data_IF_248823114145
#
_entry.id   IF_248823114145
#
_cell.length_a   1.000
_cell.length_b   1.000
_cell.length_c   1.000
_cell.angle_alpha   90.00
_cell.angle_beta   90.00
_cell.angle_gamma   90.00
#
_symmetry.space_group_name_H-M   'P 1'
#
loop_
_entity.id
_entity.type
_entity.pdbx_description
1 polymer ?
#
# COMPACT_ATOMS: atom_id res chain seq x y z
N UNK A 1 3.72 1.86 6.55
CA UNK A 1 2.06 2.16 6.29
C UNK A 1 1.81 2.03 4.85
N UNK A 2 0.20 1.81 4.66
CA UNK A 2 -0.16 1.78 3.59
C UNK A 2 -1.47 3.29 3.34
N UNK A 3 -1.34 3.28 2.15
CA UNK A 3 -2.53 4.73 2.00
C UNK A 3 -2.94 4.30 0.45
N UNK A 4 -4.23 4.70 0.59
CA UNK A 4 -4.84 4.54 -0.79
C UNK A 4 -6.12 5.79 -0.51
N UNK A 5 -6.62 5.92 -2.26
CA UNK A 5 -7.44 6.64 -2.18
C UNK A 5 -7.35 7.64 -3.63
N UNK A 6 -8.15 8.70 -3.90
CA UNK A 6 -7.98 9.52 -5.02
C UNK A 6 -6.39 9.65 -5.30
N UNK A 7 -5.88 9.96 -6.31
CA UNK A 7 -4.84 10.40 -6.75
C UNK A 7 -4.22 11.83 -6.08
N UNK A 8 -4.83 12.95 -6.22
CA UNK A 8 -4.29 13.90 -5.31
C UNK A 8 -4.13 13.69 -3.77
N UNK A 9 -5.36 12.64 -3.08
CA UNK A 9 -5.32 12.26 -1.82
C UNK A 9 -4.35 11.66 -1.35
N UNK A 10 -4.20 10.88 -2.50
CA UNK A 10 -2.59 9.89 -1.58
C UNK A 10 -1.49 10.69 -2.11
N UNK A 11 -1.41 11.96 -2.33
CA UNK A 11 -0.10 12.86 -3.53
C UNK A 11 -0.25 13.88 -1.77
N UNK A 12 -1.29 14.55 -1.52
CA UNK A 12 -1.16 15.40 -0.44
C UNK A 12 -0.93 14.64 1.14
N UNK A 13 -1.72 13.35 1.14
CA UNK A 13 -1.20 12.33 2.43
C UNK A 13 0.34 12.34 2.74
N UNK A 14 0.85 11.74 1.10
CA UNK A 14 2.49 11.29 1.31
C UNK A 14 3.50 12.72 1.29
N UNK A 15 3.18 13.76 0.76
CA UNK A 15 3.40 15.71 1.00
C UNK A 15 3.24 15.51 2.67
N UNK A 16 2.38 15.42 2.81
CA UNK A 16 2.20 15.98 4.64
C UNK A 16 2.96 14.61 5.07
N UNK A 17 3.20 13.83 5.41
CA UNK A 17 3.71 12.61 5.83
C UNK A 17 4.97 12.86 5.99
N UNK A 18 5.47 13.47 4.46
CA UNK A 18 7.59 13.71 4.33
C UNK A 18 7.76 14.68 5.03
N UNK A 19 6.59 15.77 5.25
CA UNK A 19 6.57 16.78 6.24
C UNK A 19 6.99 16.60 7.41
N UNK A 20 6.99 16.18 7.83
CA UNK A 20 6.67 15.32 9.44
C UNK A 20 8.35 15.00 10.09
N UNK A 21 8.69 15.58 8.86
CA UNK A 21 10.83 14.81 8.85
C UNK A 21 10.81 13.72 10.37
N UNK A 22 10.44 12.91 9.82
CA UNK A 22 10.56 11.22 10.59
C UNK A 22 11.63 11.19 10.10
N UNK A 23 12.44 10.51 10.93
CA UNK A 23 14.17 10.23 10.73
C UNK A 23 14.50 9.57 9.28
N UNK A 24 13.86 8.38 9.43
CA UNK A 24 13.73 7.11 8.29
C UNK A 24 12.56 7.15 7.41
N UNK A 25 11.58 8.50 7.26
CA UNK A 25 10.38 8.10 5.96
C UNK A 25 11.12 7.36 4.58
N UNK A 26 10.91 6.43 4.35
CA UNK A 26 10.75 6.21 2.77
C UNK A 26 9.72 5.53 2.72
N UNK A 27 9.30 5.57 1.07
CA UNK A 27 8.42 5.14 0.19
C UNK A 27 8.95 3.60 -0.27
N UNK A 28 8.58 2.36 0.33
CA UNK A 28 8.68 1.57 -0.03
C UNK A 28 8.58 1.28 -1.21
N UNK A 29 7.46 1.91 -1.89
CA UNK A 29 6.99 2.08 -3.20
C UNK A 29 6.63 3.17 -3.77
N UNK A 30 6.85 3.87 -4.87
CA UNK A 30 6.23 4.81 -5.68
C UNK A 30 4.60 4.90 -5.41
N UNK A 31 4.07 5.64 -5.21
CA UNK A 31 2.05 5.93 -5.50
C UNK A 31 2.12 5.41 -6.69
N UNK A 32 1.10 4.46 -6.92
CA UNK A 32 0.73 3.94 -8.52
C UNK A 32 -1.01 3.98 -8.26
N UNK A 33 -1.22 3.75 -9.25
CA UNK A 33 -2.72 3.38 -9.88
C UNK A 33 -2.68 1.69 -9.31
N UNK A 34 -4.17 1.15 -8.86
CA UNK A 34 -3.92 -0.24 -8.48
C UNK A 34 -4.49 -0.96 -9.11
N UNK A 35 -3.85 -1.82 -9.86
CA UNK A 35 -3.60 -3.06 -11.08
C UNK A 35 -4.37 -4.22 -10.54
N UNK A 36 -5.63 -4.59 -10.71
CA UNK A 36 -6.21 -5.75 -10.19
C UNK A 36 -5.34 -6.92 -10.55
N UNK A 37 -5.22 -7.76 -9.43
CA UNK A 37 -4.56 -9.11 -9.51
C UNK A 37 -5.00 -10.22 -10.53
N UNK A 38 -5.86 -10.22 -10.15
CA UNK A 38 -7.36 -11.62 -10.58
C UNK A 38 -7.98 -11.08 -11.37
N UNK A 39 -7.97 -9.64 -12.85
CA UNK A 39 -8.79 -9.39 -13.32
C UNK A 39 -9.70 -9.23 -13.24
N UNK A 40 -10.51 -9.50 -11.97
CA UNK A 40 -11.43 -8.58 -11.64
C UNK A 40 -11.66 -7.11 -11.20
N UNK A 41 -11.84 -6.31 -11.87
CA UNK A 41 -12.38 -4.93 -10.91
C UNK A 41 -13.68 -4.66 -10.49
N UNK A 42 -13.71 -5.96 -9.84
CA UNK A 42 -15.21 -6.25 -8.49
C UNK A 42 -14.64 -4.81 -7.96
N UNK A 43 -15.58 -3.88 -7.63
CA UNK A 43 -15.69 -2.81 -6.55
C UNK A 43 -15.44 -3.08 -5.12
N UNK A 44 -14.14 -2.71 -4.80
CA UNK A 44 -13.33 -3.36 -4.07
C UNK A 44 -13.69 -2.44 -2.35
N UNK A 45 -15.04 -2.93 -1.79
CA UNK A 45 -15.51 -2.57 -0.71
C UNK A 45 -14.33 -2.14 0.38
N UNK A 46 -13.16 -0.92 0.41
CA UNK A 46 -12.36 -0.67 1.43
C UNK A 46 -13.16 0.50 2.70
N UNK A 47 -13.16 0.17 3.35
CA UNK A 47 -13.81 0.96 4.73
C UNK A 47 -12.75 2.36 4.71
N UNK A 48 -13.52 3.63 4.41
CA UNK A 48 -12.64 4.57 4.58
C UNK A 48 -12.74 4.50 6.23
N UNK A 49 -10.78 5.16 6.51
CA UNK A 49 -10.18 4.99 8.08
C UNK A 49 -8.84 5.10 8.39
N UNK A 50 -8.04 4.89 9.29
CA UNK A 50 -6.91 4.22 9.55
C UNK A 50 -7.59 3.69 10.54
N UNK A 51 -6.41 1.69 10.26
CA UNK A 51 -6.72 0.66 10.58
C UNK A 51 -5.15 0.65 10.84
N UNK A 52 -5.39 0.69 12.29
CA UNK A 52 -4.05 -0.15 12.96
C UNK A 52 -3.94 -1.80 13.26
N UNK A 53 -2.98 -2.23 12.93
CA UNK A 53 -2.83 -3.70 12.92
C UNK A 53 -1.00 -3.91 14.19
N UNK A 54 -1.37 -5.00 14.51
CA UNK A 54 -0.48 -5.70 15.32
C UNK A 54 0.83 -6.28 14.86
N UNK A 55 0.34 -6.76 13.95
CA UNK A 55 1.81 -7.76 13.38
C UNK A 55 1.79 -7.46 10.94
N UNK A 56 3.13 -7.67 11.01
CA UNK A 56 3.17 -7.88 9.38
C UNK A 56 2.61 -8.70 8.96
N UNK A 57 2.30 -10.18 9.60
CA UNK A 57 1.73 -11.24 9.00
C UNK A 57 -0.04 -10.72 8.62
N UNK A 58 -0.67 -9.99 9.88
CA UNK A 58 -2.05 -9.60 9.57
C UNK A 58 -1.76 -8.29 8.64
N UNK A 59 -1.32 -7.24 8.71
CA UNK A 59 -0.97 -6.55 7.29
C UNK A 59 -0.72 -7.14 6.15
N UNK A 60 -0.29 -8.07 5.99
CA UNK A 60 -0.24 -8.97 4.58
C UNK A 60 -1.29 -9.52 4.18
N UNK A 61 -2.04 -9.94 5.13
CA UNK A 61 -3.48 -10.76 4.93
C UNK A 61 -4.36 -9.54 4.39
N UNK A 62 -4.11 -8.75 4.93
CA UNK A 62 -5.02 -7.40 4.85
C UNK A 62 -5.05 -7.01 3.10
N UNK A 63 -3.21 -7.00 2.59
CA UNK A 63 -2.90 -6.52 1.45
C UNK A 63 -3.29 -7.67 0.62
N UNK A 64 -3.90 -9.27 0.81
CA UNK A 64 -4.18 -9.58 -0.19
C UNK A 64 -5.76 -9.98 0.08
N UNK A 65 -6.33 -9.63 0.78
CA UNK A 65 -7.94 -9.33 0.67
C UNK A 65 -8.39 -8.09 -0.36
N UNK A 66 -7.55 -7.15 -0.37
CA UNK A 66 -7.17 -5.88 -1.46
C UNK A 66 -6.54 -6.28 -2.37
N UNK A 67 -6.34 -7.35 -2.48
CA UNK A 67 -5.78 -7.75 -4.05
C UNK A 67 -4.68 -7.05 -4.47
N UNK A 68 -3.67 -6.45 -3.30
CA UNK A 68 -2.24 -6.07 -3.69
C UNK A 68 -1.58 -6.91 -3.11
N UNK A 69 -1.27 -7.95 -2.77
CA UNK A 69 -0.87 -8.96 -2.87
C UNK A 69 0.98 -8.92 -3.05
N UNK A 70 0.95 -9.20 -4.50
CA UNK A 70 2.14 -9.25 -5.52
C UNK A 70 3.24 -7.55 -5.00
N UNK A 71 2.08 -6.53 -5.04
CA UNK A 71 2.47 -5.37 -5.20
C UNK A 71 3.30 -5.21 -3.91
N UNK A 72 2.84 -5.44 -2.86
CA UNK A 72 3.22 -5.39 -1.33
C UNK A 72 4.41 -6.31 -1.42
N UNK A 73 4.30 -7.60 -1.64
CA UNK A 73 5.49 -8.17 -1.64
C UNK A 73 6.94 -7.80 -2.30
N UNK A 74 6.67 -7.21 -3.35
CA UNK A 74 7.77 -6.70 -4.68
C UNK A 74 8.51 -5.76 -3.26
N UNK A 75 7.58 -4.50 -2.95
CA UNK A 75 7.94 -2.98 -2.11
C UNK A 75 8.43 -3.67 -1.05
N UNK A 76 8.42 -4.58 -0.12
CA UNK A 76 8.70 -5.21 0.71
C UNK A 76 9.65 -5.58 0.63
N UNK A 77 10.55 -6.59 -0.19
CA UNK A 77 11.58 -6.91 -1.18
C UNK A 77 11.63 -9.13 -0.95
N UNK A 78 10.37 -8.79 -0.48
CA UNK A 78 9.73 -10.54 -0.17
C UNK A 78 9.88 -11.16 -1.71
N UNK A 79 10.08 -10.56 -2.94
CA UNK A 79 10.40 -11.18 -3.73
C UNK A 79 11.64 -10.54 -5.01
N UNK A 80 12.59 -11.20 -5.03
CA UNK A 80 13.82 -10.79 -5.96
C UNK A 80 13.29 -10.96 -7.13
N UNK A 81 13.42 -10.06 -7.97
CA UNK A 81 13.54 -9.97 -9.25
C UNK A 81 14.70 -11.25 -9.78
N UNK A 82 14.09 -12.23 -10.08
CA UNK A 82 15.30 -13.23 -10.30
C UNK A 82 15.34 -13.25 -11.75
N UNK A 83 16.61 -12.35 -11.95
CA UNK A 83 17.43 -12.41 -13.27
C UNK A 83 17.32 -12.52 -14.56
#
# INVERSE_FOLDING_TARGET
MYAEGSADGVKEWVSSVNRLRYKDYQLAVRPAPIAPENGTAASRHVPVGLFEVGTVKEFGAIMQQRAIWSWWRKGMGYVSEDD
#
